data_IF_043377552888
#
_entry.id   IF_043377552888
#
_cell.length_a   1.000
_cell.length_b   1.000
_cell.length_c   1.000
_cell.angle_alpha   90.00
_cell.angle_beta   90.00
_cell.angle_gamma   90.00
#
_symmetry.space_group_name_H-M   'P 1'
#
loop_
_entity.id
_entity.type
_entity.pdbx_description
1 polymer ?
#
# COMPACT_ATOMS: atom_id res chain seq x y z
N UNK A 1 -35.92 -4.85 -11.62
CA UNK A 1 -35.87 -3.37 -10.77
C UNK A 1 -34.57 -3.28 -10.05
N UNK A 2 -34.33 -4.78 -9.20
CA UNK A 2 -33.12 -4.86 -8.33
C UNK A 2 -31.71 -5.74 -9.32
N UNK A 3 -31.58 -5.38 -10.18
CA UNK A 3 -30.34 -5.89 -11.03
C UNK A 3 -29.48 -4.31 -11.34
N UNK A 4 -31.06 -3.19 -11.71
CA UNK A 4 -30.26 -1.87 -11.96
C UNK A 4 -29.59 -1.23 -10.92
N UNK A 5 -30.05 -1.68 -9.56
CA UNK A 5 -29.50 -0.89 -7.86
C UNK A 5 -28.06 -1.47 -7.57
N UNK A 6 -28.32 -2.87 -8.20
CA UNK A 6 -26.84 -3.57 -8.12
C UNK A 6 -25.56 -3.22 -9.05
N UNK A 7 -25.94 -2.80 -10.07
CA UNK A 7 -25.16 -2.21 -10.93
C UNK A 7 -24.36 -1.06 -10.73
N UNK A 8 -25.20 0.20 -10.43
CA UNK A 8 -25.34 1.02 -9.85
C UNK A 8 -24.22 1.12 -9.03
N UNK A 9 -24.76 0.57 -7.84
CA UNK A 9 -23.36 0.52 -6.81
C UNK A 9 -22.33 0.00 -7.05
N UNK A 10 -22.14 -1.08 -8.01
CA UNK A 10 -20.74 -1.37 -8.65
C UNK A 10 -19.95 -0.42 -9.16
N UNK A 11 -20.35 -0.30 -10.09
CA UNK A 11 -19.72 0.68 -10.92
C UNK A 11 -19.40 1.93 -9.60
N UNK A 12 -20.27 2.81 -8.44
CA UNK A 12 -19.77 3.90 -7.73
C UNK A 12 -18.76 2.78 -7.25
N UNK A 13 -18.49 1.78 -6.41
CA UNK A 13 -17.37 1.72 -6.20
C UNK A 13 -15.66 1.33 -6.79
N UNK A 14 -16.13 0.67 -7.92
CA UNK A 14 -15.20 0.60 -8.73
C UNK A 14 -14.38 2.16 -9.00
N UNK A 15 -15.56 3.20 -9.46
CA UNK A 15 -15.18 4.66 -9.63
C UNK A 15 -14.30 5.34 -8.21
N UNK A 16 -15.10 4.57 -7.26
CA UNK A 16 -14.04 4.96 -5.67
C UNK A 16 -12.73 4.72 -5.93
N UNK A 17 -12.96 3.53 -6.15
CA UNK A 17 -11.12 2.20 -6.35
C UNK A 17 -10.65 3.43 -7.06
N UNK A 18 -11.37 3.77 -8.48
CA UNK A 18 -9.98 4.60 -9.13
C UNK A 18 -9.76 5.92 -9.04
N UNK A 19 -10.08 6.45 -8.03
CA UNK A 19 -10.26 7.57 -7.49
C UNK A 19 -9.33 7.54 -5.81
N UNK A 20 -9.47 6.48 -5.58
CA UNK A 20 -8.76 6.36 -4.69
C UNK A 20 -7.34 6.18 -5.19
N UNK A 21 -7.13 5.04 -6.37
CA UNK A 21 -5.76 4.70 -7.17
C UNK A 21 -5.24 6.00 -7.72
N UNK A 22 -5.88 6.88 -7.95
CA UNK A 22 -5.10 8.14 -8.33
C UNK A 22 -5.09 9.31 -7.63
N UNK A 23 -6.00 9.33 -6.37
CA UNK A 23 -5.35 10.38 -5.19
C UNK A 23 -4.55 9.60 -4.41
N UNK A 24 -4.13 8.77 -4.30
CA UNK A 24 -2.67 8.25 -3.40
C UNK A 24 -1.49 8.19 -4.39
N UNK A 25 -1.20 8.42 -5.37
CA UNK A 25 0.71 9.52 -6.00
C UNK A 25 -0.08 10.84 -5.89
N UNK A 26 -1.55 10.93 -6.35
CA UNK A 26 -1.52 12.96 -6.08
C UNK A 26 -0.98 13.14 -4.72
N UNK A 27 -1.74 12.56 -3.84
CA UNK A 27 -1.93 13.26 -2.07
C UNK A 27 -0.18 12.94 -1.57
N UNK A 28 0.57 12.26 -1.78
CA UNK A 28 1.98 12.48 -2.13
C UNK A 28 2.99 13.03 -2.78
N UNK A 29 2.45 13.32 -3.95
CA UNK A 29 3.34 14.55 -4.83
C UNK A 29 2.93 15.72 -4.01
N UNK A 30 1.64 15.88 -3.21
CA UNK A 30 1.26 17.65 -2.84
C UNK A 30 1.81 17.29 -1.54
N UNK A 31 1.78 16.09 -1.03
CA UNK A 31 2.53 16.41 0.37
C UNK A 31 4.01 16.57 0.28
N UNK A 32 4.67 16.07 -0.82
CA UNK A 32 6.11 16.24 -0.84
C UNK A 32 6.56 17.76 -1.67
N UNK A 33 5.78 18.18 -2.53
CA UNK A 33 5.92 19.71 -3.39
C UNK A 33 5.23 20.81 -2.96
N UNK A 34 4.41 20.66 -2.08
CA UNK A 34 3.32 21.70 -1.66
C UNK A 34 3.41 21.55 -0.29
N UNK A 35 4.23 22.58 0.64
CA UNK A 35 3.97 23.19 1.76
C UNK A 35 2.53 23.57 2.06
N UNK A 36 1.56 22.62 2.40
CA UNK A 36 0.30 22.47 2.95
C UNK A 36 0.25 22.80 4.59
N UNK A 37 0.51 24.37 5.35
CA UNK A 37 0.22 24.91 6.31
C UNK A 37 1.65 24.69 7.10
N UNK A 38 3.19 24.50 6.51
CA UNK A 38 3.90 24.36 7.64
C UNK A 38 5.32 24.08 6.59
N UNK A 39 6.44 23.35 7.24
CA UNK A 39 7.59 22.58 6.60
C UNK A 39 6.71 21.55 5.63
N UNK A 40 7.70 21.43 4.07
CA UNK A 40 7.77 20.20 3.18
C UNK A 40 7.25 18.99 3.68
N UNK A 41 6.51 17.67 3.69
CA UNK A 41 7.09 16.74 4.15
C UNK A 41 8.09 15.99 4.33
N UNK A 42 9.40 16.10 3.82
CA UNK A 42 10.28 15.66 3.69
C UNK A 42 11.49 16.45 4.37
N UNK A 43 11.17 18.00 4.51
CA UNK A 43 11.67 18.67 5.54
C UNK A 43 11.34 18.11 6.76
N UNK A 44 10.28 18.18 7.02
CA UNK A 44 9.74 17.09 8.40
C UNK A 44 10.25 15.86 8.97
N UNK A 45 9.83 15.29 8.09
CA UNK A 45 11.03 13.78 8.32
C UNK A 45 12.39 14.15 8.22
N UNK A 46 13.15 14.98 7.66
CA UNK A 46 14.68 15.27 7.89
C UNK A 46 14.39 15.92 9.36
N UNK A 47 13.80 16.72 10.14
CA UNK A 47 13.72 17.62 11.33
C UNK A 47 13.70 16.53 11.92
N UNK A 48 12.84 15.35 12.62
CA UNK A 48 12.58 14.68 12.81
C UNK A 48 13.63 13.19 12.94
N UNK A 49 14.58 13.09 11.73
CA UNK A 49 15.84 12.52 11.45
C UNK A 49 17.12 13.39 12.64
N UNK A 50 16.92 14.72 12.47
CA UNK A 50 18.23 15.61 12.93
C UNK A 50 17.93 15.79 14.11
N UNK A 51 16.66 15.11 14.58
CA UNK A 51 16.05 16.22 16.28
C UNK A 51 17.03 14.70 17.22
N UNK A 52 18.38 14.82 17.16
CA UNK A 52 19.19 14.29 17.73
C UNK A 52 20.51 14.99 18.04
N UNK A 53 20.92 15.41 19.81
CA UNK A 53 21.93 16.09 20.41
C UNK A 53 23.38 16.37 19.50
N UNK A 54 23.87 17.48 18.92
CA UNK A 54 25.10 17.55 17.97
C UNK A 54 24.55 17.83 16.26
N UNK A 55 23.77 17.31 15.95
CA UNK A 55 23.50 17.83 14.53
C UNK A 55 22.93 19.12 14.68
N UNK A 56 23.11 19.98 13.79
CA UNK A 56 22.92 21.04 13.26
C UNK A 56 21.66 20.84 11.73
N UNK A 57 20.63 21.47 11.89
CA UNK A 57 19.58 21.27 10.48
C UNK A 57 19.90 21.98 9.35
N UNK A 58 20.78 22.65 9.47
CA UNK A 58 21.95 23.85 8.71
C UNK A 58 22.79 22.97 7.49
N UNK A 59 23.49 22.14 8.03
CA UNK A 59 24.78 21.08 7.57
C UNK A 59 23.76 20.09 6.87
N UNK A 60 22.42 20.09 6.41
CA UNK A 60 21.96 19.16 5.97
C UNK A 60 20.75 19.80 4.49
N UNK A 61 21.37 20.51 3.89
CA UNK A 61 20.74 20.75 2.37
C UNK A 61 19.91 20.37 1.46
N UNK A 62 18.61 20.20 1.79
CA UNK A 62 17.67 19.94 0.83
C UNK A 62 17.30 20.49 -0.47
N UNK A 63 18.32 19.75 -1.81
CA UNK A 63 18.37 19.77 -2.47
C UNK A 63 17.34 18.94 -3.47
N UNK A 64 16.86 20.03 -5.19
CA UNK A 64 16.01 19.35 -6.06
C UNK A 64 16.51 17.90 -6.34
N UNK A 65 17.69 17.10 -6.41
CA UNK A 65 17.82 15.71 -6.70
C UNK A 65 17.54 14.80 -5.04
N UNK A 66 17.51 15.83 -4.23
CA UNK A 66 17.56 15.12 -3.18
C UNK A 66 16.20 14.64 -2.62
N UNK A 67 15.15 15.79 -3.28
CA UNK A 67 13.92 15.82 -3.26
C UNK A 67 13.06 14.65 -4.28
N UNK A 68 13.63 14.61 -5.48
CA UNK A 68 13.37 13.80 -6.67
C UNK A 68 13.65 12.38 -5.77
N UNK A 69 14.76 12.00 -5.29
CA UNK A 69 15.10 10.73 -5.08
C UNK A 69 13.77 10.33 -3.72
N UNK A 70 13.75 11.50 -2.57
CA UNK A 70 12.68 10.86 -1.70
C UNK A 70 11.38 10.93 -2.03
N UNK A 71 10.96 11.55 -3.53
CA UNK A 71 9.51 10.80 -3.83
C UNK A 71 9.54 9.92 -4.39
N UNK A 72 10.30 9.30 -5.42
CA UNK A 72 10.36 8.10 -5.80
C UNK A 72 10.34 6.59 -4.58
N UNK A 73 11.17 7.36 -3.57
CA UNK A 73 11.19 5.94 -2.28
C UNK A 73 9.55 6.44 -1.67
N UNK A 74 8.77 7.37 -1.06
CA UNK A 74 7.92 7.58 -1.20
C UNK A 74 6.87 6.88 -1.78
N UNK A 75 6.84 7.01 -3.27
CA UNK A 75 5.73 6.14 -4.04
C UNK A 75 5.96 4.48 -4.27
N UNK A 76 7.06 4.02 -3.25
CA UNK A 76 7.39 2.60 -3.52
C UNK A 76 6.14 2.09 -2.70
N UNK A 77 5.80 2.70 -1.66
CA UNK A 77 4.44 1.69 -1.19
C UNK A 77 3.17 2.03 -1.85
N UNK A 78 3.43 3.43 -2.13
CA UNK A 78 1.73 3.69 -2.71
C UNK A 78 1.48 2.92 -3.90
N UNK A 79 2.90 2.40 -4.74
CA UNK A 79 2.58 1.38 -5.67
C UNK A 79 2.14 0.01 -5.18
N UNK A 80 2.46 -0.27 -4.15
CA UNK A 80 1.81 -1.69 -3.98
C UNK A 80 0.29 -1.32 -3.52
N UNK A 81 -0.09 -0.28 -2.43
CA UNK A 81 -1.20 0.15 -2.46
C UNK A 81 -2.00 0.22 -4.03
N UNK A 82 -1.72 1.18 -4.67
CA UNK A 82 -2.11 1.02 -6.11
C UNK A 82 -2.40 -0.30 -6.48
N UNK A 83 -1.59 -1.36 -6.57
CA UNK A 83 -1.65 -2.58 -7.19
C UNK A 83 -2.71 -3.56 -6.13
N UNK A 84 -2.87 -3.46 -4.85
CA UNK A 84 -3.87 -3.67 -4.10
C UNK A 84 -5.20 -3.09 -4.39
N UNK A 85 -5.05 -2.13 -4.29
CA UNK A 85 -6.78 -1.10 -5.25
C UNK A 85 -7.22 -1.62 -6.73
N UNK A 86 -6.74 -2.18 -7.31
CA UNK A 86 -6.41 -2.58 -8.79
C UNK A 86 -7.09 -4.00 -8.39
N UNK A 87 -6.27 -5.15 -7.52
CA UNK A 87 -6.69 -6.46 -7.36
C UNK A 87 -8.21 -6.23 -6.78
N UNK A 88 -8.84 -5.63 -5.59
CA UNK A 88 -10.06 -5.13 -5.06
C UNK A 88 -10.91 -4.82 -6.45
N UNK A 89 -10.71 -3.80 -7.30
CA UNK A 89 -11.48 -3.37 -8.18
C UNK A 89 -11.80 -4.29 -8.82
N UNK A 90 -10.99 -5.13 -9.72
CA UNK A 90 -10.82 -6.67 -10.34
C UNK A 90 -11.85 -7.78 -9.51
N UNK A 91 -12.16 -7.78 -8.52
CA UNK A 91 -12.95 -9.05 -7.58
C UNK A 91 -14.63 -8.37 -7.84
N UNK A 92 -14.62 -6.58 -7.93
CA UNK A 92 -15.41 -5.94 -7.47
C UNK A 92 -16.41 -5.87 -8.78
N UNK A 93 -15.32 -6.00 -10.03
CA UNK A 93 -16.29 -6.38 -11.65
C UNK A 93 -16.57 -7.80 -11.64
N UNK A 94 -15.88 -8.67 -11.51
CA UNK A 94 -16.08 -10.15 -11.75
C UNK A 94 -17.81 -10.15 -10.78
N UNK A 95 -17.66 -9.68 -9.70
CA UNK A 95 -18.86 -9.92 -9.14
C UNK A 95 -20.20 -9.54 -9.64
N UNK A 96 -20.26 -8.64 -10.64
CA UNK A 96 -21.05 -7.61 -11.55
C UNK A 96 -21.48 -8.96 -12.27
N UNK A 97 -20.38 -9.71 -12.97
CA UNK A 97 -20.49 -10.65 -13.88
C UNK A 97 -21.31 -11.86 -13.63
N UNK A 98 -21.61 -11.89 -12.00
CA UNK A 98 -22.42 -13.38 -11.73
C UNK A 98 -21.63 -14.48 -11.60
N UNK A 99 -19.95 -14.41 -11.34
CA UNK A 99 -19.12 -15.57 -11.80
C UNK A 99 -18.44 -15.52 -10.16
N UNK A 100 -19.53 -15.72 -9.18
CA UNK A 100 -19.39 -16.26 -7.67
C UNK A 100 -18.52 -17.62 -7.67
N UNK A 101 -17.58 -17.21 -6.96
CA UNK A 101 -16.58 -18.62 -6.84
C UNK A 101 -15.78 -19.82 -8.08
N UNK A 102 -15.27 -18.41 -9.22
CA UNK A 102 -14.05 -18.68 -9.68
C UNK A 102 -12.69 -19.16 -9.07
N UNK A 103 -12.36 -20.19 -9.59
CA UNK A 103 -10.87 -20.47 -9.16
C UNK A 103 -10.00 -19.00 -9.02
N UNK A 104 -9.81 -18.18 -9.91
CA UNK A 104 -9.20 -16.90 -10.70
C UNK A 104 -9.94 -16.10 -9.27
N UNK A 105 -10.96 -16.23 -8.31
CA UNK A 105 -11.48 -14.86 -7.37
C UNK A 105 -10.32 -15.08 -6.55
N UNK A 106 -10.60 -16.96 -5.92
CA UNK A 106 -9.93 -17.00 -4.83
C UNK A 106 -8.31 -17.21 -4.94
N UNK A 107 -7.80 -17.21 -5.80
CA UNK A 107 -6.28 -16.93 -6.46
C UNK A 107 -5.99 -15.00 -5.98
N UNK A 108 -7.35 -14.56 -6.52
CA UNK A 108 -7.38 -12.84 -6.30
C UNK A 108 -6.99 -12.50 -4.69
N UNK A 109 -8.46 -13.31 -3.89
CA UNK A 109 -8.25 -12.95 -2.69
C UNK A 109 -6.53 -13.27 -1.92
N UNK A 110 -6.36 -14.56 -2.69
CA UNK A 110 -5.04 -15.32 -2.02
C UNK A 110 -3.69 -13.97 -2.55
N UNK A 111 -3.73 -13.11 -3.65
CA UNK A 111 -2.79 -12.51 -3.90
C UNK A 111 -2.70 -10.66 -3.22
N UNK A 112 -4.72 -10.95 -3.09
CA UNK A 112 -4.75 -9.40 -2.07
C UNK A 112 -3.80 -9.47 -0.45
N UNK A 113 -4.03 -10.99 0.43
CA UNK A 113 -3.28 -11.51 1.29
C UNK A 113 -2.30 -11.10 1.28
N UNK A 114 -1.14 -11.57 0.18
CA UNK A 114 0.13 -11.70 -0.10
C UNK A 114 0.54 -10.13 -0.25
N UNK A 115 0.04 -9.43 -1.01
CA UNK A 115 0.16 -8.13 -1.07
C UNK A 115 0.25 -7.48 -0.16
N UNK A 116 -0.43 -7.92 0.87
CA UNK A 116 -0.70 -6.95 2.80
C UNK A 116 0.28 -7.57 3.01
N UNK A 117 0.89 -8.86 3.23
CA UNK A 117 2.22 -9.48 3.71
C UNK A 117 3.24 -8.49 3.03
N UNK A 118 3.96 -8.41 1.66
CA UNK A 118 4.50 -7.46 0.86
C UNK A 118 4.97 -5.89 1.59
N UNK A 119 3.05 -5.40 1.53
CA UNK A 119 3.41 -3.65 2.45
C UNK A 119 4.55 -3.86 3.68
N UNK A 120 4.17 -4.62 4.61
CA UNK A 120 4.78 -4.92 5.78
C UNK A 120 6.42 -4.78 5.56
N UNK A 121 6.81 -5.51 4.45
CA UNK A 121 8.50 -5.62 3.96
C UNK A 121 8.82 -4.28 2.96
N UNK A 122 7.75 -4.20 2.70
CA UNK A 122 7.93 -2.91 1.58
C UNK A 122 8.03 -1.39 2.58
N UNK A 123 7.18 -1.36 3.80
CA UNK A 123 7.05 -0.45 4.62
C UNK A 123 8.73 -0.36 5.56
N UNK A 124 9.21 -1.74 5.97
CA UNK A 124 10.25 -1.85 6.49
C UNK A 124 11.72 -1.64 5.76
N UNK A 125 11.56 -1.75 4.71
CA UNK A 125 12.78 -1.42 4.03
C UNK A 125 12.35 0.53 3.69
N UNK A 126 11.27 0.85 3.22
CA UNK A 126 11.29 2.11 3.32
C UNK A 126 11.67 2.98 3.86
N UNK A 127 11.27 3.24 5.73
CA UNK A 127 11.64 3.66 6.31
C UNK A 127 13.72 4.31 6.73
N UNK A 128 14.48 2.84 6.35
CA UNK A 128 15.71 2.81 6.28
C UNK A 128 16.39 3.49 5.04
N UNK A 129 15.87 3.23 3.94
CA UNK A 129 16.10 3.73 2.42
C UNK A 129 15.70 5.23 2.24
N UNK A 130 14.83 5.72 2.91
CA UNK A 130 14.22 7.22 3.01
C UNK A 130 14.85 8.21 3.48
N UNK A 131 15.75 7.88 5.28
CA UNK A 131 16.48 8.09 5.71
C UNK A 131 18.14 8.64 5.42
N UNK A 132 18.31 7.60 4.50
CA UNK A 132 19.61 7.78 3.82
C UNK A 132 19.50 8.07 3.01
N UNK A 133 18.59 8.42 1.82
CA UNK A 133 18.51 9.10 0.54
C UNK A 133 18.35 10.75 1.56
N UNK A 134 17.92 11.05 2.35
CA UNK A 134 17.61 12.22 2.82
C UNK A 134 18.89 12.75 3.17
N UNK A 135 19.24 12.05 4.24
CA UNK A 135 21.30 12.11 4.62
C UNK A 135 22.40 11.51 4.31
N UNK A 136 21.99 11.23 2.93
CA UNK A 136 23.38 10.97 2.12
C UNK A 136 24.40 12.28 1.92
N UNK A 137 23.38 13.35 1.59
CA UNK A 137 24.64 14.57 1.55
C UNK A 137 24.69 15.25 2.57
N UNK A 138 24.46 15.15 3.92
CA UNK A 138 25.20 15.48 5.24
C UNK A 138 26.11 14.87 5.02
N UNK A 139 27.21 15.34 6.20
CA UNK A 139 28.31 15.00 7.32
C UNK A 139 27.65 13.70 7.62
N UNK A 140 26.96 13.12 7.81
CA UNK A 140 26.83 11.48 8.31
C UNK A 140 25.45 10.89 7.84
N UNK A 141 25.96 9.69 7.19
CA UNK A 141 24.74 9.14 6.79
C UNK A 141 23.56 8.70 7.87
N UNK A 142 22.73 8.92 7.95
CA UNK A 142 21.67 8.62 9.39
C UNK A 142 20.96 7.45 8.40
N UNK A 143 20.67 6.11 9.32
CA UNK A 143 19.41 4.97 8.97
C UNK A 143 19.12 4.65 10.35
N UNK A 144 17.57 4.65 10.36
CA UNK A 144 16.71 4.68 11.54
C UNK A 144 16.02 2.74 11.00
N UNK A 145 16.23 2.59 11.76
CA UNK A 145 15.09 1.14 11.54
C UNK A 145 14.68 0.91 12.93
N UNK A 146 12.70 1.66 12.49
CA UNK A 146 12.29 1.41 13.73
C UNK A 146 11.25 0.73 12.89
N UNK A 147 10.99 -0.67 14.18
CA UNK A 147 9.77 -1.25 14.16
C UNK A 147 8.89 -0.69 14.94
N UNK A 148 7.60 -0.50 14.16
CA UNK A 148 5.95 -0.07 15.01
C UNK A 148 5.26 -1.19 15.38
N UNK A 149 4.66 -1.12 16.26
CA UNK A 149 3.25 -2.45 16.65
C UNK A 149 2.20 -2.13 15.27
N UNK A 150 2.37 -1.12 14.79
CA UNK A 150 1.26 -0.73 13.06
C UNK A 150 1.71 -1.31 12.42
N UNK A 151 3.11 -2.00 12.30
CA UNK A 151 3.55 -2.66 11.04
C UNK A 151 3.00 -4.06 11.05
N UNK A 152 3.47 -4.96 12.56
CA UNK A 152 2.49 -6.00 13.11
C UNK A 152 1.44 -5.99 12.71
N UNK A 153 0.27 -5.09 12.42
CA UNK A 153 -0.91 -5.13 12.74
C UNK A 153 -1.27 -5.35 11.13
N UNK A 154 -0.39 -4.91 10.80
CA UNK A 154 -0.96 -5.12 9.25
C UNK A 154 -0.34 -5.88 8.32
N UNK A 155 0.77 -6.89 8.92
CA UNK A 155 1.16 -8.19 8.63
C UNK A 155 0.16 -8.89 9.26
N UNK A 156 -0.03 -9.19 10.57
CA UNK A 156 -1.17 -10.11 10.76
C UNK A 156 -2.26 -10.07 10.36
N UNK A 157 -3.05 -8.70 9.85
CA UNK A 157 -4.22 -8.60 8.78
C UNK A 157 -3.83 -9.66 7.41
N UNK A 158 -2.72 -8.98 7.04
CA UNK A 158 -2.63 -10.03 5.73
C UNK A 158 -2.40 -11.40 5.76
N UNK A 159 -2.01 -12.28 6.99
CA UNK A 159 -1.78 -13.40 7.55
C UNK A 159 -3.21 -13.98 7.66
N UNK A 160 -4.09 -13.03 8.36
CA UNK A 160 -5.08 -13.53 8.46
C UNK A 160 -6.40 -13.61 6.77
N UNK A 161 -5.70 -12.82 6.11
CA UNK A 161 -6.58 -13.11 4.53
C UNK A 161 -6.14 -14.09 3.60
N UNK A 162 -4.66 -14.14 4.09
CA UNK A 162 -4.16 -15.40 3.46
C UNK A 162 -5.07 -16.44 3.53
N UNK A 163 -4.95 -16.98 5.46
CA UNK A 163 -5.42 -17.97 6.03
C UNK A 163 -7.33 -18.34 5.12
N UNK A 164 -8.20 -16.58 5.26
CA UNK A 164 -9.29 -17.39 5.10
C UNK A 164 -9.02 -17.60 3.29
N UNK A 165 -8.52 -17.08 2.59
CA UNK A 165 -8.30 -17.58 1.20
C UNK A 165 -7.83 -18.94 1.17
N UNK A 166 -7.10 -19.49 1.62
CA UNK A 166 -6.99 -20.87 1.96
C UNK A 166 -7.88 -21.28 2.56
N UNK A 167 -8.49 -21.35 3.53
CA UNK A 167 -9.83 -22.32 3.67
C UNK A 167 -11.21 -21.83 2.52
N UNK A 168 -11.14 -20.55 2.03
CA UNK A 168 -12.07 -20.92 1.03
C UNK A 168 -11.55 -21.51 -0.36
N UNK A 169 -10.46 -21.88 -0.66
CA UNK A 169 -10.26 -22.89 -1.50
C UNK A 169 -10.04 -24.16 -1.23
N UNK A 170 -10.06 -24.76 0.02
CA UNK A 170 -10.37 -26.20 0.76
C UNK A 170 -11.70 -26.17 0.20
N UNK A 171 -12.66 -25.06 0.98
CA UNK A 171 -14.09 -25.48 0.59
C UNK A 171 -14.39 -25.75 -0.35
N UNK A 172 -14.22 -25.14 -1.50
CA UNK A 172 -14.47 -25.03 -2.75
C UNK A 172 -14.17 -26.13 -3.52
N UNK A 173 -12.63 -26.60 -3.20
CA UNK A 173 -12.15 -27.87 -3.57
C UNK A 173 -13.35 -29.30 -3.44
N UNK A 174 -13.59 -29.56 -1.98
CA UNK A 174 -14.88 -30.42 -0.99
C UNK A 174 -15.97 -30.31 -2.05
N UNK A 175 -16.38 -28.93 -1.96
CA UNK A 175 -17.52 -29.12 -3.09
C UNK A 175 -17.76 -29.29 -4.75
N UNK A 176 -16.33 -29.31 -4.94
CA UNK A 176 -16.42 -30.10 -6.67
C UNK A 176 -16.48 -31.42 -6.47
N UNK A 177 -15.52 -31.71 -5.50
CA UNK A 177 -15.55 -33.30 -5.68
C UNK A 177 -16.58 -34.13 -5.17
N UNK A 178 -17.49 -33.43 -4.13
CA UNK A 178 -19.43 -34.11 -3.76
C UNK A 178 -19.80 -34.41 -4.94
N UNK A 179 -19.60 -33.26 -6.24
CA UNK A 179 -20.66 -33.21 -7.02
C UNK A 179 -19.85 -34.23 -8.28
N UNK A 180 -19.06 -34.57 -8.18
CA UNK A 180 -18.37 -35.59 -9.40
C UNK A 180 -18.60 -37.05 -8.44
N UNK A 181 -19.23 -37.26 -7.69
CA UNK A 181 -20.13 -38.61 -6.95
C UNK A 181 -21.00 -39.20 -6.70
N UNK A 182 -21.96 -38.29 -8.03
CA UNK A 182 -22.74 -38.89 -8.76
C UNK A 182 -23.34 -40.20 -9.39
#
# INVERSE_FOLDING_TARGET
MISNKLERSSMLIEWLLLLALLATPLITLLEVWTPFGGADLLQEKLNTILNRPGINPADYPLHFPTRLLGTLVQLLPDLVFMMMLWQLRQLFRSYRAGLLFTFEQIRRYRQIGLLLCVTFVVELIHLPLLDTVLTMRGPEVLGTISLSTSDFRVLLAGLIVLALALVMREAKLLADEQQLTV
#
